data_IF_011617074896
#
_entry.id   IF_011617074896
#
_cell.length_a   1.000
_cell.length_b   1.000
_cell.length_c   1.000
_cell.angle_alpha   90.00
_cell.angle_beta   90.00
_cell.angle_gamma   90.00
#
_symmetry.space_group_name_H-M   'P 1'
#
loop_
_entity.id
_entity.type
_entity.pdbx_description
1 polymer ?
#
# COMPACT_ATOMS: atom_id res chain seq x y z
N UNK A 1 1.42 -14.57 16.23
CA UNK A 1 1.06 -13.19 16.87
C UNK A 1 0.95 -12.61 15.82
N UNK A 2 -0.03 -11.81 15.36
CA UNK A 2 0.15 -10.92 14.21
C UNK A 2 0.60 -9.94 15.44
N UNK A 3 1.39 -8.85 14.68
CA UNK A 3 2.31 -8.00 15.13
C UNK A 3 1.61 -6.76 15.05
N UNK A 4 1.32 -5.67 16.38
CA UNK A 4 0.46 -4.74 16.15
C UNK A 4 1.44 -3.45 14.35
N UNK A 5 1.14 -2.47 14.49
CA UNK A 5 1.31 -1.80 13.05
C UNK A 5 2.42 -0.58 13.73
N UNK A 6 1.75 -0.64 14.96
CA UNK A 6 3.18 0.43 16.00
C UNK A 6 4.42 -0.54 16.06
N UNK A 7 4.02 -1.99 16.57
CA UNK A 7 5.69 -2.86 16.34
C UNK A 7 6.16 -2.73 15.30
N UNK A 8 5.34 -3.11 14.35
CA UNK A 8 5.74 -3.01 12.61
C UNK A 8 6.63 -2.09 12.54
N UNK A 9 6.07 -0.82 12.99
CA UNK A 9 6.80 0.81 12.26
C UNK A 9 7.96 1.03 13.32
N UNK A 10 8.13 0.89 14.81
CA UNK A 10 8.63 1.02 15.50
C UNK A 10 9.93 -0.13 15.57
N UNK A 11 10.03 -0.79 15.09
CA UNK A 11 11.46 -1.91 14.28
C UNK A 11 11.68 -1.44 12.87
N UNK A 12 11.00 -0.68 12.09
CA UNK A 12 11.28 -0.54 10.82
C UNK A 12 11.48 0.79 10.59
N UNK A 13 11.07 1.77 10.83
CA UNK A 13 11.45 2.86 10.74
C UNK A 13 12.51 3.18 11.50
N UNK A 14 13.60 4.48 10.77
CA UNK A 14 14.48 5.12 11.25
C UNK A 14 14.05 6.68 11.60
N UNK A 15 14.63 7.27 12.95
CA UNK A 15 13.80 8.40 13.20
C UNK A 15 12.45 8.70 13.76
N UNK A 16 12.07 7.10 14.44
CA UNK A 16 10.68 6.89 14.69
C UNK A 16 9.75 7.92 15.47
N UNK A 17 8.45 8.59 15.37
CA UNK A 17 8.15 9.37 15.78
C UNK A 17 6.74 9.14 15.97
N UNK A 18 6.00 9.11 17.31
CA UNK A 18 4.55 8.86 17.42
C UNK A 18 4.15 10.13 18.02
N UNK A 19 2.83 10.99 17.35
CA UNK A 19 2.90 11.94 18.16
C UNK A 19 1.11 11.69 17.44
N UNK A 20 0.08 12.14 18.55
CA UNK A 20 -1.71 12.65 18.54
C UNK A 20 -2.05 11.18 17.12
N UNK A 21 -1.90 9.75 17.47
CA UNK A 21 -2.85 8.65 16.44
C UNK A 21 -1.97 8.80 15.18
N UNK A 22 -0.75 9.00 15.22
CA UNK A 22 0.24 9.44 13.55
C UNK A 22 1.34 9.10 14.04
N UNK A 23 2.00 8.08 12.99
CA UNK A 23 3.28 7.20 13.37
C UNK A 23 4.15 7.93 12.24
N UNK A 24 5.31 8.31 12.37
CA UNK A 24 6.19 8.67 11.30
C UNK A 24 7.96 8.33 11.22
N UNK A 25 8.63 8.50 9.92
CA UNK A 25 9.89 7.74 10.23
C UNK A 25 10.20 7.93 9.11
N UNK A 26 10.83 7.12 8.50
CA UNK A 26 11.89 6.95 7.04
C UNK A 26 12.42 5.43 6.91
N UNK A 27 12.45 4.71 5.71
CA UNK A 27 13.17 3.63 5.74
C UNK A 27 13.96 3.35 4.54
N UNK A 28 15.15 2.93 3.86
CA UNK A 28 15.52 2.44 2.72
C UNK A 28 15.08 1.67 2.13
N UNK A 29 14.41 0.89 2.44
CA UNK A 29 13.70 -0.53 1.93
C UNK A 29 12.11 -0.57 2.16
N UNK A 30 11.69 0.40 1.15
CA UNK A 30 9.87 0.42 1.40
C UNK A 30 9.33 -1.28 1.36
N UNK A 31 9.61 -1.84 0.12
CA UNK A 31 8.98 -2.63 -0.18
C UNK A 31 8.75 -4.12 0.93
N UNK A 32 9.56 -4.19 1.43
CA UNK A 32 10.26 -4.88 2.91
C UNK A 32 9.02 -4.54 3.54
N UNK A 33 9.17 -3.59 3.90
CA UNK A 33 8.03 -2.58 5.20
C UNK A 33 6.84 -2.99 4.48
N UNK A 34 6.73 -2.48 3.37
CA UNK A 34 4.83 -2.94 2.59
C UNK A 34 4.56 -4.25 2.72
N UNK A 35 5.18 -5.21 2.73
CA UNK A 35 5.02 -6.91 2.66
C UNK A 35 4.83 -7.12 4.25
N UNK A 36 5.60 -6.87 5.17
CA UNK A 36 5.52 -7.04 6.56
C UNK A 36 4.18 -6.30 7.05
N UNK A 37 3.79 -5.52 6.30
CA UNK A 37 2.15 -4.63 7.16
C UNK A 37 1.59 -5.67 6.11
N UNK A 38 1.21 -5.90 4.95
CA UNK A 38 0.85 -6.98 4.83
C UNK A 38 0.33 -8.19 4.88
N UNK A 39 1.20 -8.96 5.08
CA UNK A 39 1.72 -9.91 6.01
C UNK A 39 0.79 -10.02 7.68
N UNK A 40 0.88 -8.41 8.02
CA UNK A 40 0.27 -9.10 9.44
C UNK A 40 -0.90 -8.20 9.50
N UNK A 41 -1.76 -7.86 8.23
CA UNK A 41 -2.58 -7.38 7.96
C UNK A 41 -3.67 -6.29 7.12
N UNK A 42 -2.57 -4.91 7.41
CA UNK A 42 -2.93 -4.33 6.66
C UNK A 42 -2.52 -4.02 5.35
N UNK A 43 -3.55 -3.84 4.80
CA UNK A 43 -3.63 -3.65 2.97
C UNK A 43 -4.30 -2.37 2.91
N UNK A 44 -3.17 -1.77 2.19
CA UNK A 44 -3.26 -0.16 1.40
C UNK A 44 -3.55 -0.15 0.37
N UNK A 45 -4.10 0.29 -0.13
CA UNK A 45 -4.45 0.68 -1.38
C UNK A 45 -3.88 2.65 -2.01
N UNK A 46 -4.08 2.45 -3.66
CA UNK A 46 -3.14 3.96 -4.33
C UNK A 46 -4.90 4.26 -4.27
N UNK A 47 -4.26 5.54 -3.40
CA UNK A 47 -5.38 6.48 -4.20
C UNK A 47 -5.04 7.30 -5.06
N UNK A 48 -3.96 8.54 -4.57
CA UNK A 48 -3.24 9.21 -5.81
C UNK A 48 -1.78 8.78 -5.75
N UNK A 49 -1.16 9.35 -6.77
CA UNK A 49 0.57 9.44 -6.53
C UNK A 49 0.90 10.75 -7.30
N UNK A 50 1.77 11.88 -6.88
CA UNK A 50 2.18 12.98 -7.40
C UNK A 50 3.44 12.52 -7.52
N UNK A 51 3.79 12.51 -8.86
CA UNK A 51 5.03 12.44 -9.14
C UNK A 51 5.61 14.34 -8.83
N UNK A 52 6.54 14.84 -8.61
CA UNK A 52 7.16 15.79 -8.35
C UNK A 52 7.75 16.78 -9.87
N UNK A 53 7.06 16.64 -10.59
CA UNK A 53 7.23 17.44 -12.18
C UNK A 53 6.99 18.43 -12.71
N UNK A 54 6.41 19.23 -11.89
CA UNK A 54 4.85 20.25 -12.13
C UNK A 54 3.84 20.43 -11.36
N UNK A 55 3.51 21.68 -10.66
CA UNK A 55 2.08 22.53 -10.87
C UNK A 55 1.33 21.82 -9.61
N UNK A 56 1.25 22.91 -8.58
CA UNK A 56 0.12 22.52 -7.22
C UNK A 56 -1.15 22.85 -7.82
N UNK A 57 -1.67 21.42 -8.16
CA UNK A 57 -3.25 21.65 -7.96
C UNK A 57 -3.77 21.70 -6.38
N UNK A 58 -4.73 22.34 -5.82
CA UNK A 58 -4.73 22.79 -4.54
C UNK A 58 -6.48 21.46 -4.30
N UNK A 59 -5.49 20.23 -3.85
CA UNK A 59 -6.36 19.45 -3.81
C UNK A 59 -6.70 19.95 -2.39
N UNK A 60 -7.89 19.26 -1.70
CA UNK A 60 -8.26 20.07 -0.23
C UNK A 60 -7.52 19.00 0.65
N UNK A 61 -6.17 19.77 1.53
CA UNK A 61 -5.04 19.25 1.98
C UNK A 61 -5.36 17.72 2.29
N UNK A 62 -4.92 16.56 2.31
CA UNK A 62 -4.21 15.56 2.65
C UNK A 62 -3.03 16.24 3.57
N UNK A 63 -3.43 16.58 4.65
CA UNK A 63 -2.79 17.73 5.62
C UNK A 63 -1.61 17.12 6.83
N UNK A 64 -1.08 15.55 5.85
CA UNK A 64 -0.41 14.37 6.69
C UNK A 64 0.85 13.89 6.03
N UNK A 65 1.15 15.01 5.02
CA UNK A 65 2.74 14.87 4.40
C UNK A 65 3.49 14.02 5.42
N UNK A 66 4.67 13.42 5.42
CA UNK A 66 5.65 13.35 6.63
C UNK A 66 6.70 14.51 6.06
N UNK A 67 6.93 14.71 7.33
CA UNK A 67 7.80 16.09 7.96
C UNK A 67 9.27 15.21 7.69
N UNK A 68 9.94 15.59 6.54
CA UNK A 68 11.55 15.65 6.20
C UNK A 68 12.55 16.29 7.02
N UNK A 69 13.13 16.05 8.53
CA UNK A 69 13.57 16.07 8.94
C UNK A 69 15.48 16.66 8.35
N UNK A 70 16.09 17.86 8.45
CA UNK A 70 17.30 18.31 7.93
C UNK A 70 18.14 17.58 8.81
N UNK A 71 19.06 16.70 7.41
CA UNK A 71 20.28 15.83 7.64
C UNK A 71 21.03 16.03 7.06
N UNK A 72 21.47 17.58 7.12
CA UNK A 72 22.57 18.00 5.87
C UNK A 72 23.11 17.49 4.99
N UNK A 73 22.68 16.79 4.02
CA UNK A 73 22.58 16.07 2.58
C UNK A 73 21.35 16.87 2.04
N UNK A 74 21.96 17.32 0.74
CA UNK A 74 20.74 17.78 0.29
C UNK A 74 20.33 16.70 -0.37
N UNK A 75 18.80 16.50 -1.15
CA UNK A 75 17.86 15.40 -1.54
C UNK A 75 16.79 16.41 -2.58
N UNK A 76 16.57 15.38 -3.60
CA UNK A 76 15.63 15.40 -5.06
C UNK A 76 14.20 14.65 -4.05
N UNK A 77 12.90 15.50 -4.03
CA UNK A 77 11.56 14.59 -3.61
C UNK A 77 11.24 14.21 -5.07
N UNK A 78 11.30 12.79 -5.37
CA UNK A 78 10.82 12.19 -6.73
C UNK A 78 8.92 12.26 -6.74
N UNK A 79 8.77 11.81 -5.84
CA UNK A 79 7.07 11.59 -5.95
C UNK A 79 6.69 11.38 -3.98
N UNK A 80 5.13 11.36 -4.20
CA UNK A 80 4.78 11.42 -3.06
C UNK A 80 3.40 10.58 -3.07
N UNK A 81 3.40 9.16 -2.54
CA UNK A 81 2.31 8.61 -2.84
C UNK A 81 1.07 8.43 -1.50
N UNK A 82 -0.55 8.67 -1.70
CA UNK A 82 -1.17 8.55 -0.54
C UNK A 82 -1.75 6.94 -0.99
N UNK A 83 -1.73 6.55 0.10
CA UNK A 83 -2.20 5.21 0.65
C UNK A 83 -3.45 5.34 1.38
N UNK A 84 -4.84 4.50 1.05
CA UNK A 84 -6.02 4.12 2.51
C UNK A 84 -5.74 2.98 2.41
N UNK A 85 -6.33 2.25 3.56
CA UNK A 85 -6.78 1.29 3.80
C UNK A 85 -7.67 0.71 3.29
N UNK A 86 -7.29 -0.59 2.32
CA UNK A 86 -8.38 -1.17 1.46
C UNK A 86 -9.59 -1.42 1.43
N UNK A 87 -9.99 -1.20 3.44
CA UNK A 87 -11.32 -1.42 3.63
C UNK A 87 -11.88 0.05 4.07
N UNK A 88 -11.44 0.91 3.35
CA UNK A 88 -11.59 2.36 3.92
C UNK A 88 -13.01 2.86 3.25
N UNK A 89 -13.33 3.90 3.23
CA UNK A 89 -14.92 4.14 2.86
C UNK A 89 -14.55 4.43 1.06
N UNK A 90 -16.23 4.27 0.91
CA UNK A 90 -16.21 4.22 -0.78
C UNK A 90 -16.08 6.21 -0.80
N UNK A 91 -15.31 6.54 -2.28
CA UNK A 91 -15.41 7.79 -2.49
C UNK A 91 -16.79 7.77 -3.52
N UNK A 92 -17.95 8.17 -2.71
CA UNK A 92 -19.30 8.81 -3.16
C UNK A 92 -18.88 9.87 -4.15
N UNK A 93 -18.05 10.42 -4.49
CA UNK A 93 -17.84 11.84 -5.28
C UNK A 93 -17.91 11.64 -6.92
N UNK A 94 -19.34 10.10 -7.26
CA UNK A 94 -19.62 9.82 -8.64
C UNK A 94 -21.29 9.39 -8.52
N UNK A 95 -21.74 9.85 -9.14
CA UNK A 95 -23.57 9.46 -9.12
C UNK A 95 -24.43 9.76 -8.09
N UNK A 96 -24.76 11.38 -7.32
CA UNK A 96 -26.17 11.37 -7.44
C UNK A 96 -26.45 12.11 -8.87
N UNK A 97 -26.83 10.95 -10.27
CA UNK A 97 -26.80 10.99 -11.02
C UNK A 97 -28.57 11.16 -11.20
N UNK A 98 -28.72 12.26 -10.86
CA UNK A 98 -30.47 12.92 -11.28
C UNK A 98 -31.00 12.10 -12.24
N UNK A 99 -31.91 10.59 -11.72
CA UNK A 99 -32.80 10.05 -12.60
C UNK A 99 -33.92 11.25 -12.79
N UNK A 100 -34.16 12.09 -14.10
CA UNK A 100 -34.87 12.32 -14.51
C UNK A 100 -35.70 11.61 -15.16
N UNK A 101 -35.74 10.34 -15.36
CA UNK A 101 -36.83 9.38 -15.90
C UNK A 101 -37.83 8.69 -15.54
N UNK A 102 -39.39 8.87 -15.38
CA UNK A 102 -40.47 8.21 -14.57
C UNK A 102 -40.72 6.62 -15.70
N UNK A 103 -39.68 6.09 -16.01
CA UNK A 103 -40.31 5.11 -16.72
C UNK A 103 -38.90 3.61 -16.92
N UNK A 104 -38.51 3.53 -15.94
CA UNK A 104 -37.22 2.47 -16.60
C UNK A 104 -36.96 1.31 -14.97
N UNK A 105 -38.23 0.87 -14.95
CA UNK A 105 -37.86 -0.71 -14.24
C UNK A 105 -36.97 -1.24 -14.83
N UNK A 106 -35.72 -1.19 -13.96
CA UNK A 106 -34.20 -2.40 -13.87
C UNK A 106 -34.03 -2.07 -12.62
N UNK A 107 -35.12 -3.15 -11.61
CA UNK A 107 -34.04 -3.30 -10.39
C UNK A 107 -32.97 -4.77 -11.24
N UNK A 108 -31.68 -3.77 -11.29
CA UNK A 108 -30.06 -4.84 -11.12
C UNK A 108 -29.77 -4.55 -9.55
N UNK A 109 -30.14 -6.08 -9.35
CA UNK A 109 -29.79 -6.61 -8.01
C UNK A 109 -28.14 -6.23 -7.94
N UNK A 110 -28.13 -5.03 -7.45
CA UNK A 110 -26.37 -4.32 -6.98
C UNK A 110 -26.11 -5.01 -5.84
N UNK A 111 -25.26 -6.25 -6.17
CA UNK A 111 -24.42 -7.14 -5.87
C UNK A 111 -23.81 -5.90 -4.81
N UNK A 112 -23.61 -5.31 -3.78
CA UNK A 112 -22.47 -4.55 -3.01
C UNK A 112 -21.59 -5.73 -2.45
N UNK A 113 -20.84 -6.22 -3.30
CA UNK A 113 -19.77 -7.01 -2.63
C UNK A 113 -18.92 -6.34 -2.65
N UNK A 114 -18.69 -5.50 -1.36
CA UNK A 114 -17.67 -4.63 -1.24
C UNK A 114 -17.39 -4.79 -0.15
N UNK A 115 -15.84 -5.21 0.45
CA UNK A 115 -15.35 -5.16 1.90
C UNK A 115 -14.96 -4.16 2.19
N UNK A 116 -16.28 -2.44 2.56
CA UNK A 116 -15.50 -1.23 2.56
C UNK A 116 -16.24 -1.37 4.00
N UNK A 117 -15.55 -1.27 4.47
CA UNK A 117 -15.82 -1.12 6.37
C UNK A 117 -15.90 0.65 6.97
N UNK A 118 -15.61 1.29 6.11
CA UNK A 118 -15.26 2.64 6.57
C UNK A 118 -14.38 2.94 7.80
N UNK A 119 -13.21 1.77 7.38
CA UNK A 119 -11.65 2.37 7.99
C UNK A 119 -11.09 4.00 7.30
N UNK A 120 -10.88 4.77 8.04
CA UNK A 120 -9.62 5.67 8.05
C UNK A 120 -8.38 5.90 7.64
N UNK A 121 -7.88 4.64 8.11
CA UNK A 121 -6.49 4.38 8.18
C UNK A 121 -6.12 5.06 6.62
N UNK A 122 -4.58 5.42 6.81
CA UNK A 122 -4.11 6.36 6.12
C UNK A 122 -2.66 6.27 5.72
N UNK A 123 -1.98 5.95 4.75
CA UNK A 123 -0.56 6.15 4.67
C UNK A 123 0.34 7.00 3.37
N UNK A 124 1.21 7.87 3.56
CA UNK A 124 1.31 8.59 3.30
C UNK A 124 3.10 8.54 3.17
N UNK A 125 3.46 8.27 2.00
CA UNK A 125 4.97 7.96 1.52
C UNK A 125 5.67 8.97 0.46
N UNK A 126 6.53 9.58 1.08
CA UNK A 126 7.50 10.54 0.54
C UNK A 126 8.81 9.77 0.15
N UNK A 127 9.07 10.01 -1.30
CA UNK A 127 10.26 9.08 -1.95
C UNK A 127 11.05 10.17 -2.47
N UNK A 128 12.15 10.00 -1.62
CA UNK A 128 13.48 11.14 -2.10
C UNK A 128 14.60 10.77 -2.33
N UNK A 129 15.52 10.82 -2.97
CA UNK A 129 16.55 10.75 -3.58
C UNK A 129 18.01 11.57 -2.76
N UNK A 130 18.63 10.88 -2.29
CA UNK A 130 19.46 11.62 -1.31
C UNK A 130 20.85 11.69 -1.55
N UNK A 131 21.46 12.55 -1.61
CA UNK A 131 22.92 12.76 -2.24
C UNK A 131 24.51 13.14 -1.75
N UNK A 132 24.64 12.06 -0.75
CA UNK A 132 25.39 12.21 0.80
C UNK A 132 26.98 12.70 0.11
N UNK A 133 27.18 12.65 -0.99
CA UNK A 133 29.01 13.18 -1.42
C UNK A 133 28.20 14.83 -1.61
N UNK A 134 27.17 15.22 -1.38
CA UNK A 134 27.36 16.80 -1.06
C UNK A 134 26.70 17.03 0.23
N UNK A 135 26.79 16.34 0.87
CA UNK A 135 26.88 16.58 2.55
C UNK A 135 27.39 17.94 3.19
N UNK A 136 26.72 18.72 4.32
CA UNK A 136 27.51 19.76 4.53
C UNK A 136 27.24 19.92 6.23
N UNK A 137 28.52 19.76 6.47
CA UNK A 137 28.41 20.09 8.15
C UNK A 137 27.91 21.51 8.62
N UNK A 138 26.52 21.31 9.12
CA UNK A 138 25.59 22.37 9.85
C UNK A 138 25.51 23.99 9.93
N UNK A 139 26.46 24.52 8.91
CA UNK A 139 26.15 25.90 8.80
C UNK A 139 24.87 26.10 7.53
N UNK A 140 24.16 26.38 7.80
CA UNK A 140 22.84 26.78 6.86
C UNK A 140 23.32 27.64 5.88
N UNK A 141 24.16 29.21 5.96
CA UNK A 141 24.74 29.51 4.69
C UNK A 141 25.63 28.46 3.56
N UNK A 142 25.93 27.53 4.04
CA UNK A 142 26.29 26.76 2.53
C UNK A 142 25.18 25.79 1.76
N UNK A 143 24.21 25.63 2.48
CA UNK A 143 23.12 24.61 1.76
C UNK A 143 22.60 25.24 0.57
N UNK A 144 22.85 26.87 0.25
CA UNK A 144 22.52 27.41 -1.21
C UNK A 144 23.86 26.42 -1.82
N UNK A 145 25.15 27.30 -1.55
CA UNK A 145 25.91 26.28 -2.82
C UNK A 145 25.98 25.17 -2.63
N UNK A 146 25.47 24.23 -2.01
CA UNK A 146 25.55 22.84 -2.15
C UNK A 146 24.21 22.44 -3.19
N UNK A 147 23.33 22.75 -2.82
CA UNK A 147 22.21 22.84 -3.68
C UNK A 147 22.34 23.32 -5.38
N UNK A 148 23.02 24.51 -5.57
CA UNK A 148 23.82 25.03 -6.91
C UNK A 148 24.56 23.66 -7.06
N UNK A 149 25.93 23.06 -6.60
CA UNK A 149 26.55 22.25 -6.86
C UNK A 149 26.23 21.19 -7.70
N UNK A 150 24.78 20.64 -6.57
CA UNK A 150 24.19 19.77 -7.19
C UNK A 150 23.74 19.59 -8.31
N UNK A 151 22.61 20.68 -8.35
CA UNK A 151 22.21 21.55 -9.60
C UNK A 151 22.76 20.70 -10.79
N UNK A 152 23.97 21.83 -11.03
CA UNK A 152 24.55 21.44 -11.60
C UNK A 152 25.71 20.02 -12.47
N UNK A 153 25.73 19.22 -10.88
CA UNK A 153 26.70 17.98 -11.11
C UNK A 153 25.48 17.15 -12.09
N UNK A 154 24.20 17.78 -11.28
CA UNK A 154 22.96 16.70 -12.24
C UNK A 154 22.65 17.27 -13.70
N UNK A 155 23.06 18.15 -14.35
CA UNK A 155 23.35 18.15 -15.33
C UNK A 155 24.26 17.91 -16.13
N UNK A 156 25.28 17.78 -15.52
CA UNK A 156 26.14 16.91 -16.38
C UNK A 156 25.74 15.64 -16.96
N UNK A 157 27.06 15.17 -18.13
CA UNK A 157 27.10 13.99 -18.12
C UNK A 157 27.18 12.68 -17.81
N UNK A 158 27.88 12.56 -16.53
CA UNK A 158 28.11 11.75 -15.43
C UNK A 158 27.30 12.31 -14.44
N UNK A 159 25.66 12.24 -14.25
CA UNK A 159 24.80 12.80 -12.56
C UNK A 159 25.39 11.97 -11.73
N UNK A 160 25.45 12.49 -10.29
CA UNK A 160 25.61 12.13 -9.29
C UNK A 160 24.59 10.95 -8.74
N UNK A 161 25.26 9.63 -8.35
CA UNK A 161 24.68 8.91 -7.86
C UNK A 161 24.05 8.99 -6.34
N UNK A 162 22.76 8.82 -6.36
CA UNK A 162 22.45 8.83 -4.68
C UNK A 162 21.36 7.63 -4.63
N UNK A 163 20.94 7.78 -3.21
CA UNK A 163 19.90 6.33 -2.56
C UNK A 163 19.04 6.78 -1.99
N UNK A 164 17.60 5.95 -2.23
CA UNK A 164 16.57 6.16 -2.19
C UNK A 164 16.33 6.30 -0.71
N UNK A 165 15.11 6.89 0.12
CA UNK A 165 15.31 7.59 1.48
C UNK A 165 13.23 7.73 1.48
N UNK A 166 12.34 6.79 1.78
CA UNK A 166 11.22 6.83 1.79
C UNK A 166 11.22 7.07 3.19
N UNK A 167 9.88 8.06 3.48
CA UNK A 167 9.37 9.28 4.23
C UNK A 167 8.30 8.92 4.71
N UNK A 168 7.70 7.93 5.96
CA UNK A 168 6.24 7.65 6.17
C UNK A 168 5.62 8.33 6.99
N UNK A 169 4.39 9.00 6.92
CA UNK A 169 2.91 8.92 8.10
C UNK A 169 2.32 8.02 8.01
N UNK A 170 1.25 7.73 9.02
CA UNK A 170 0.88 6.86 8.80
C UNK A 170 -0.70 6.89 10.21
N UNK A 171 -1.55 6.76 10.09
CA UNK A 171 -2.20 6.72 11.15
C UNK A 171 -2.24 5.27 11.71
N UNK A 172 -2.43 5.05 12.99
CA UNK A 172 -2.37 3.94 14.31
C UNK A 172 -3.72 3.48 14.08
N UNK A 173 -4.97 4.02 14.19
CA UNK A 173 -6.00 3.59 14.25
C UNK A 173 -6.62 2.83 12.80
N UNK A 174 -6.64 2.01 12.95
CA UNK A 174 -7.56 0.73 11.96
C UNK A 174 -9.00 0.28 12.55
N UNK A 175 -10.21 1.16 12.36
CA UNK A 175 -11.10 0.61 12.84
C UNK A 175 -11.63 -0.64 12.08
N UNK A 176 -11.02 -1.50 11.96
CA UNK A 176 -11.45 -2.94 11.19
C UNK A 176 -10.84 -4.13 12.31
N UNK A 177 -11.88 -5.10 12.34
CA UNK A 177 -10.96 -6.19 12.68
C UNK A 177 -9.81 -6.85 12.42
N UNK A 178 -8.29 -6.73 12.58
CA UNK A 178 -7.48 -7.64 12.23
C UNK A 178 -7.98 -8.92 11.91
N UNK A 179 -8.29 -9.61 12.10
CA UNK A 179 -9.32 -10.89 11.53
C UNK A 179 -9.42 -10.82 10.49
N UNK A 180 -10.01 -9.38 9.77
CA UNK A 180 -10.52 -9.29 8.02
C UNK A 180 -9.51 -9.75 7.47
N UNK A 181 -8.12 -9.60 7.78
CA UNK A 181 -6.42 -9.44 7.05
C UNK A 181 -6.66 -11.35 6.87
N UNK A 182 -7.37 -12.05 7.08
CA UNK A 182 -7.61 -13.47 6.84
C UNK A 182 -8.44 -13.47 5.52
N UNK A 183 -9.26 -12.55 4.90
CA UNK A 183 -9.67 -12.26 3.71
C UNK A 183 -8.92 -12.07 2.94
N UNK A 184 -7.57 -11.00 3.21
CA UNK A 184 -6.37 -10.90 2.46
C UNK A 184 -5.22 -12.21 2.18
N UNK A 185 -5.49 -13.00 3.04
CA UNK A 185 -4.26 -13.58 3.23
C UNK A 185 -3.80 -14.31 1.34
N UNK A 186 -2.84 -14.19 1.54
CA UNK A 186 -1.61 -15.07 0.24
C UNK A 186 -2.35 -16.28 0.36
N UNK A 187 -3.11 -16.57 -1.00
CA UNK A 187 -3.12 -18.36 -1.46
C UNK A 187 -1.91 -18.74 -1.17
N UNK A 188 -2.07 -20.04 -0.67
CA UNK A 188 -1.15 -21.27 -0.29
C UNK A 188 -0.60 -21.03 -1.07
N UNK A 189 0.60 -21.00 -1.73
CA UNK A 189 2.17 -21.42 -2.86
C UNK A 189 1.79 -22.30 -3.61
N UNK A 190 1.09 -23.67 -2.69
CA UNK A 190 1.04 -24.88 -3.82
C UNK A 190 -0.29 -24.51 -4.50
N UNK A 191 -1.14 -23.79 -3.88
CA UNK A 191 -2.73 -23.72 -4.61
C UNK A 191 -2.32 -22.96 -5.71
N UNK A 192 -1.36 -21.99 -5.53
CA UNK A 192 -0.92 -20.65 -6.59
C UNK A 192 -0.55 -21.61 -8.05
N UNK A 193 0.46 -22.66 -7.41
CA UNK A 193 1.01 -23.43 -8.43
C UNK A 193 -0.33 -24.17 -9.04
N UNK A 194 -1.11 -24.90 -8.12
CA UNK A 194 -2.21 -25.48 -8.99
C UNK A 194 -2.65 -24.79 -10.25
N UNK A 195 -2.96 -23.79 -9.60
CA UNK A 195 -4.23 -22.97 -10.60
C UNK A 195 -3.10 -22.27 -12.20
N UNK A 196 -1.91 -22.07 -11.32
CA UNK A 196 -0.99 -22.24 -13.21
C UNK A 196 -1.32 -23.22 -14.03
N UNK A 197 -0.90 -24.71 -13.16
CA UNK A 197 -1.23 -25.94 -14.19
C UNK A 197 -2.07 -26.10 -14.67
N UNK A 198 -3.39 -25.45 -13.81
CA UNK A 198 -5.00 -25.69 -14.56
C UNK A 198 -4.42 -24.71 -15.41
N UNK A 199 -4.69 -23.45 -15.65
CA UNK A 199 -4.41 -22.69 -16.81
C UNK A 199 -3.88 -22.77 -17.85
N UNK A 200 -2.24 -23.03 -17.61
CA UNK A 200 -1.77 -23.96 -18.57
C UNK A 200 -2.63 -25.31 -19.59
N UNK A 201 -3.18 -26.04 -18.64
CA UNK A 201 -3.71 -26.92 -19.05
C UNK A 201 -4.73 -26.60 -20.41
N UNK A 202 -5.40 -25.36 -20.46
CA UNK A 202 -6.10 -24.80 -21.02
C UNK A 202 -7.41 -24.57 -20.35
N UNK A 203 -7.99 -24.55 -19.14
CA UNK A 203 -9.09 -24.93 -18.48
C UNK A 203 -8.99 -23.15 -18.03
N UNK A 204 -9.87 -22.38 -18.86
CA UNK A 204 -10.39 -21.08 -18.13
C UNK A 204 -11.33 -20.38 -17.63
N UNK A 205 -12.58 -21.72 -17.12
CA UNK A 205 -14.11 -21.32 -16.57
C UNK A 205 -13.49 -21.37 -15.34
N UNK A 206 -13.73 -20.48 -14.39
CA UNK A 206 -13.94 -20.06 -12.87
C UNK A 206 -14.42 -21.19 -12.63
N UNK A 207 -15.77 -21.72 -12.63
CA UNK A 207 -15.70 -22.79 -12.20
C UNK A 207 -15.42 -24.13 -12.06
N UNK A 208 -14.87 -24.45 -13.64
CA UNK A 208 -13.64 -25.27 -13.63
C UNK A 208 -12.79 -25.31 -12.50
N UNK A 209 -12.12 -24.66 -12.35
CA UNK A 209 -10.77 -23.71 -11.56
C UNK A 209 -11.02 -24.31 -10.36
N UNK A 210 -12.21 -23.67 -9.83
CA UNK A 210 -12.50 -23.96 -8.32
C UNK A 210 -13.21 -25.77 -8.04
N UNK A 211 -13.65 -26.38 -9.13
CA UNK A 211 -13.94 -27.71 -8.66
C UNK A 211 -12.25 -28.58 -8.97
N UNK A 212 -11.14 -28.30 -9.40
CA UNK A 212 -10.34 -28.56 -9.57
C UNK A 212 -9.27 -28.27 -8.24
N UNK A 213 -9.49 -27.27 -8.02
CA UNK A 213 -8.96 -26.75 -6.57
C UNK A 213 -9.61 -27.40 -5.44
N UNK A 214 -10.55 -27.65 -5.17
CA UNK A 214 -10.94 -28.18 -4.43
C UNK A 214 -10.78 -29.63 -4.20
N UNK A 215 -10.52 -30.24 -5.30
CA UNK A 215 -10.06 -31.73 -5.29
C UNK A 215 -8.83 -31.85 -4.88
N UNK A 216 -8.40 -31.17 -5.48
CA UNK A 216 -6.89 -30.47 -5.25
C UNK A 216 -6.43 -30.39 -4.03
N UNK A 217 -7.45 -30.23 -2.86
CA UNK A 217 -7.65 -29.48 -1.26
C UNK A 217 -7.94 -30.78 -0.67
N UNK A 218 -9.06 -31.37 -0.97
CA UNK A 218 -9.11 -33.00 -0.39
C UNK A 218 -8.56 -33.69 -0.56
N UNK A 219 -7.68 -34.02 -1.61
CA UNK A 219 -6.31 -34.80 -1.88
C UNK A 219 -5.14 -34.19 -0.59
N UNK A 220 -5.04 -33.56 -0.24
CA UNK A 220 -3.71 -32.61 0.37
C UNK A 220 -4.47 -32.85 1.98
N UNK A 221 -5.43 -32.53 2.37
CA UNK A 221 -5.69 -32.69 3.89
C UNK A 221 -6.24 -34.23 3.95
N UNK A 222 -6.94 -35.15 2.89
CA UNK A 222 -8.08 -36.32 3.12
C UNK A 222 -8.91 -36.12 3.76
N UNK A 223 -9.57 -36.95 4.28
CA UNK A 223 -10.82 -37.44 5.07
C UNK A 223 -11.24 -36.49 6.18
N UNK A 224 -9.81 -36.51 7.34
CA UNK A 224 -10.09 -36.20 8.41
C UNK A 224 -9.80 -34.63 8.75
N UNK A 225 -9.25 -33.88 8.18
CA UNK A 225 -8.32 -33.15 8.28
C UNK A 225 -8.89 -31.76 7.06
N UNK A 226 -9.70 -31.74 6.77
CA UNK A 226 -10.23 -30.41 5.78
C UNK A 226 -10.42 -29.22 6.14
N UNK A 227 -9.53 -27.71 5.99
CA UNK A 227 -9.33 -26.82 7.00
C UNK A 227 -10.90 -26.40 7.09
N UNK A 228 -11.06 -26.26 7.77
CA UNK A 228 -12.74 -24.91 8.27
C UNK A 228 -12.75 -24.13 6.84
N UNK A 229 -14.36 -24.66 6.65
CA UNK A 229 -14.62 -23.37 5.35
C UNK A 229 -14.75 -21.81 5.40
N UNK A 230 -14.55 -21.54 6.26
CA UNK A 230 -13.70 -19.79 7.01
C UNK A 230 -11.84 -19.98 6.86
N UNK A 231 -11.30 -21.13 6.59
CA UNK A 231 -9.84 -21.04 6.09
C UNK A 231 -9.65 -20.54 5.14
N UNK A 232 -9.33 -19.08 4.17
CA UNK A 232 -9.44 -18.75 2.79
C UNK A 232 -7.69 -19.19 2.82
N UNK A 233 -6.63 -19.56 3.32
CA UNK A 233 -5.60 -20.15 2.92
C UNK A 233 -5.74 -20.98 1.90
N UNK A 234 -6.32 -21.71 2.25
CA UNK A 234 -7.23 -23.04 1.05
C UNK A 234 -8.41 -22.78 0.09
N UNK A 235 -9.46 -21.83 0.98
CA UNK A 235 -10.74 -21.52 0.31
C UNK A 235 -10.88 -20.08 -0.18
N UNK A 236 -10.79 -20.41 -1.68
CA UNK A 236 -11.34 -19.09 -2.64
C UNK A 236 -12.59 -18.86 -2.65
N UNK A 237 -13.33 -18.42 -1.82
CA UNK A 237 -14.71 -17.58 -1.93
C UNK A 237 -15.30 -17.22 -3.24
N UNK A 238 -14.94 -17.10 -4.40
CA UNK A 238 -15.29 -16.61 -5.46
C UNK A 238 -14.23 -16.12 -6.81
N UNK A 239 -13.72 -17.75 -6.81
CA UNK A 239 -13.21 -17.73 -8.02
C UNK A 239 -13.81 -17.57 -9.18
#
# INVERSE_FOLDING_TARGET
>A
MANSLEEIMQRRLKDYLQSSGTISGYVEDFENLFTELEASGYSYSIRHSRQGVGIKFHSKKLDKAPEIKDFGSPFQALKTTYYRCSFGYYDNSQKDEQSDHPGSKKRRFHIKDTKKMGCDAWLTVKCVRVYDDFSISKMSSMKSLAREKLKEALQSSSPPTGHLRFYIAASIDHSHPQSLSELNMRIHPTLHKEIEKIVKSGVTSTREIQFHLKRFIDNMFGEDSVPNATNRHFILPNL
#
